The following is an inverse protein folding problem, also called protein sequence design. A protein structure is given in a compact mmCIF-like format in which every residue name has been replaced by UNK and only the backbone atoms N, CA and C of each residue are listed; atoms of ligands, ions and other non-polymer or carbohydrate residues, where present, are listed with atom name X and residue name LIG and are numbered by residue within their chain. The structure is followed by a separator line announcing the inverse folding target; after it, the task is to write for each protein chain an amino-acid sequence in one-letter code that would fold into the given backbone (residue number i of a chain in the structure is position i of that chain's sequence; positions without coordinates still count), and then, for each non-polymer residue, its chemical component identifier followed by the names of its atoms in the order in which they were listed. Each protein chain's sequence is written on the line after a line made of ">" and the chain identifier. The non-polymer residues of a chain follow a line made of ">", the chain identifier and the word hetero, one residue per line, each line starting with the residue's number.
data_IF_530300328372
#
_entry.id   IF_530300328372
#
_cell.length_a   1.000
_cell.length_b   1.000
_cell.length_c   1.000
_cell.angle_alpha   90.00
_cell.angle_beta   90.00
_cell.angle_gamma   90.00
#
_symmetry.space_group_name_H-M   'P 1'
#
loop_
_entity.id
_entity.type
_entity.pdbx_description
1 polymer ?
#
# COMPACT_ATOMS: atom_id res chain seq x y z
N UNK A 1 6.26 -0.80 -26.51
CA UNK A 1 4.80 -0.65 -26.15
C UNK A 1 4.59 -0.35 -24.72
N UNK A 2 4.32 0.58 -24.20
CA UNK A 2 3.78 0.45 -22.84
C UNK A 2 2.34 -0.13 -22.64
N UNK A 3 2.12 -0.60 -21.62
CA UNK A 3 0.87 -1.21 -21.09
C UNK A 3 -0.36 0.39 -20.66
N UNK A 4 -1.41 0.23 -21.63
CA UNK A 4 -2.38 1.49 -21.38
C UNK A 4 -2.99 1.32 -19.98
N UNK A 5 -2.73 2.27 -19.08
CA UNK A 5 -3.66 1.97 -17.86
C UNK A 5 -4.22 3.53 -17.67
N UNK A 6 -5.44 3.19 -16.48
CA UNK A 6 -6.07 4.58 -15.83
C UNK A 6 -5.83 4.15 -13.86
N UNK A 7 -5.04 5.09 -13.61
CA UNK A 7 -5.45 4.96 -12.35
C UNK A 7 -6.13 5.67 -11.60
N UNK A 8 -7.23 5.28 -10.68
CA UNK A 8 -8.51 6.08 -10.12
C UNK A 8 -8.10 5.99 -8.87
N UNK A 9 -7.89 7.50 -8.22
CA UNK A 9 -7.48 7.69 -7.01
C UNK A 9 -8.71 7.78 -6.06
N UNK A 10 -9.03 7.52 -4.97
CA UNK A 10 -10.11 7.37 -3.90
C UNK A 10 -10.03 8.50 -2.89
N UNK A 11 -10.32 9.15 -2.78
CA UNK A 11 -9.64 9.92 -1.78
C UNK A 11 -11.13 10.11 -0.11
N UNK A 12 -10.47 10.56 0.84
CA UNK A 12 -11.61 9.83 2.18
C UNK A 12 -13.08 10.88 1.88
N UNK A 13 -12.96 12.07 1.23
CA UNK A 13 -14.44 12.37 0.72
C UNK A 13 -15.33 11.63 -0.41
N UNK A 14 -14.50 10.69 -0.58
CA UNK A 14 -15.18 9.45 -2.06
C UNK A 14 -14.86 10.66 -3.39
N UNK A 15 -13.83 11.60 -3.30
CA UNK A 15 -13.78 11.95 -4.61
C UNK A 15 -12.70 11.16 -5.66
N UNK A 16 -13.25 11.15 -6.72
CA UNK A 16 -12.58 10.02 -7.50
C UNK A 16 -11.91 11.29 -8.81
N UNK A 17 -10.46 10.82 -8.55
CA UNK A 17 -9.57 11.17 -9.82
C UNK A 17 -9.14 10.67 -10.46
N UNK A 18 -9.18 10.62 -11.75
CA UNK A 18 -8.57 9.44 -12.55
C UNK A 18 -7.41 9.84 -13.41
N UNK A 19 -5.92 9.17 -13.59
CA UNK A 19 -4.86 9.43 -14.30
C UNK A 19 -4.99 8.61 -15.56
N UNK A 20 -4.77 8.80 -16.78
CA UNK A 20 -4.07 7.82 -17.76
C UNK A 20 -2.79 8.09 -17.49
N UNK A 21 -2.31 6.42 -18.17
CA UNK A 21 -0.45 6.41 -18.19
C UNK A 21 -0.54 5.34 -19.35
N UNK A 22 0.14 5.97 -19.85
CA UNK A 22 0.77 5.07 -21.07
C UNK A 22 1.77 3.88 -21.00
N UNK A 23 2.29 3.66 -20.15
CA UNK A 23 3.25 2.74 -19.98
C UNK A 23 2.98 1.85 -18.37
N UNK A 24 2.00 2.29 -17.66
CA UNK A 24 1.59 1.37 -16.34
C UNK A 24 1.44 -0.03 -16.35
N UNK A 25 2.22 -0.69 -16.68
CA UNK A 25 2.36 -2.28 -16.17
C UNK A 25 2.61 -2.45 -14.59
N UNK A 26 2.07 -3.47 -14.54
CA UNK A 26 2.33 -3.82 -12.76
C UNK A 26 3.61 -3.34 -12.63
N UNK A 27 4.56 -4.12 -13.33
CA UNK A 27 5.87 -3.50 -12.78
C UNK A 27 6.38 -2.47 -12.66
N UNK A 28 6.17 -1.91 -13.22
CA UNK A 28 6.57 -0.35 -13.14
C UNK A 28 5.76 0.65 -12.39
N UNK A 29 4.40 0.33 -12.43
CA UNK A 29 3.45 1.41 -11.58
C UNK A 29 3.76 0.83 -9.93
N UNK A 30 3.60 -0.46 -9.43
CA UNK A 30 3.58 -0.69 -7.89
C UNK A 30 5.09 -0.53 -7.32
N UNK A 31 6.20 -0.14 -7.75
CA UNK A 31 7.42 -0.11 -7.44
C UNK A 31 7.54 1.87 -7.65
N UNK A 32 6.85 2.56 -8.90
CA UNK A 32 6.58 4.00 -8.59
C UNK A 32 5.50 4.56 -7.21
N UNK A 33 4.00 3.76 -7.14
CA UNK A 33 3.28 4.04 -6.00
C UNK A 33 4.28 3.69 -4.57
N UNK A 34 4.75 2.26 -4.46
CA UNK A 34 5.97 2.12 -3.30
C UNK A 34 7.28 3.73 -3.30
N UNK A 35 7.65 4.12 -4.35
CA UNK A 35 9.10 5.42 -4.28
C UNK A 35 7.99 6.74 -3.39
N UNK A 36 6.53 6.86 -4.35
CA UNK A 36 5.73 7.96 -3.83
C UNK A 36 5.31 8.06 -1.93
N UNK A 37 4.51 6.87 -1.75
CA UNK A 37 4.38 6.59 -0.24
C UNK A 37 5.51 6.49 0.69
N UNK A 38 6.93 5.89 0.04
CA UNK A 38 8.44 6.55 0.94
C UNK A 38 8.82 7.70 0.44
N UNK A 39 8.54 8.36 -0.28
CA UNK A 39 8.92 10.20 -0.50
C UNK A 39 7.99 10.96 0.45
N UNK A 40 6.19 10.60 0.46
CA UNK A 40 5.72 11.42 1.58
C UNK A 40 5.92 10.98 2.50
N UNK A 41 6.13 9.77 3.33
CA UNK A 41 6.36 9.31 4.51
C UNK A 41 7.30 10.53 4.95
N UNK A 42 8.70 10.49 3.96
CA UNK A 42 10.19 11.30 4.63
C UNK A 42 9.67 12.56 4.61
N UNK A 43 8.89 13.14 3.95
CA UNK A 43 8.42 14.39 3.86
C UNK A 43 7.17 14.34 4.85
N UNK A 44 6.57 14.12 5.81
CA UNK A 44 5.54 13.92 6.49
C UNK A 44 4.11 14.74 6.16
N UNK A 45 4.15 14.28 4.84
CA UNK A 45 2.63 14.53 3.90
C UNK A 45 1.82 13.65 3.87
N UNK A 46 0.68 14.08 4.08
CA UNK A 46 -0.39 13.55 3.75
C UNK A 46 -0.90 12.53 2.43
N UNK A 47 -1.21 11.23 2.69
CA UNK A 47 -1.95 10.48 1.30
C UNK A 47 -2.87 11.29 0.52
N UNK A 48 -2.82 12.03 -0.64
CA UNK A 48 -3.70 13.04 -1.19
C UNK A 48 -3.28 12.70 -2.37
N UNK A 49 -4.85 12.65 -3.52
CA UNK A 49 -4.21 12.55 -4.83
C UNK A 49 -3.61 14.31 -5.32
N UNK A 50 -3.48 15.21 -4.31
CA UNK A 50 -2.41 16.65 -4.37
C UNK A 50 -1.27 16.37 -4.04
N UNK A 51 -0.91 15.27 -3.33
CA UNK A 51 0.49 15.01 -3.14
C UNK A 51 1.15 13.68 -3.59
N UNK A 52 0.29 13.14 -4.79
CA UNK A 52 0.53 12.30 -5.93
C UNK A 52 1.12 13.29 -6.98
N UNK A 53 0.19 14.32 -7.35
CA UNK A 53 0.30 15.20 -8.02
C UNK A 53 1.88 16.22 -8.50
N UNK A 54 2.38 16.57 -6.58
CA UNK A 54 2.98 17.20 -6.36
C UNK A 54 4.51 16.26 -6.50
N UNK A 55 4.22 15.00 -6.07
CA UNK A 55 5.26 13.95 -6.44
C UNK A 55 5.81 13.99 -7.81
N UNK A 56 4.84 13.65 -8.82
CA UNK A 56 4.79 13.23 -10.24
C UNK A 56 5.21 15.08 -10.64
N UNK A 57 5.23 15.80 -10.33
CA UNK A 57 5.98 17.26 -10.80
C UNK A 57 7.10 17.27 -10.15
N UNK A 58 7.47 16.85 -9.04
CA UNK A 58 8.57 16.58 -8.67
C UNK A 58 9.51 15.65 -9.12
N UNK A 59 9.02 14.95 -9.37
CA UNK A 59 9.54 13.41 -10.58
C UNK A 59 9.31 13.19 -11.74
N UNK A 60 9.18 13.85 -12.85
CA UNK A 60 8.28 13.75 -14.29
C UNK A 60 8.35 12.25 -14.64
N UNK A 61 7.31 11.62 -14.98
CA UNK A 61 7.22 10.41 -15.36
C UNK A 61 7.36 9.03 -14.74
N UNK A 62 7.31 9.00 -13.61
CA UNK A 62 7.07 8.54 -12.56
C UNK A 62 6.27 7.83 -12.51
N UNK A 63 4.67 8.93 -12.46
CA UNK A 63 3.59 8.77 -11.89
C UNK A 63 2.71 9.01 -12.50
N UNK A 64 1.23 8.80 -13.32
CA UNK A 64 0.62 9.61 -13.91
C UNK A 64 0.06 10.29 -13.13
N UNK A 65 -0.38 11.52 -14.33
CA UNK A 65 -0.59 12.73 -14.10
C UNK A 65 -2.02 13.43 -14.93
N UNK A 66 -1.92 13.18 -16.07
CA UNK A 66 -3.17 13.71 -17.26
C UNK A 66 -4.28 13.35 -16.35
N UNK A 67 -5.30 14.17 -16.35
CA UNK A 67 -6.25 13.93 -15.86
C UNK A 67 -7.29 13.77 -16.77
N UNK A 68 -8.21 12.25 -16.68
CA UNK A 68 -9.20 11.94 -17.11
C UNK A 68 -10.24 11.89 -16.60
N UNK A 69 -10.27 12.52 -15.48
CA UNK A 69 -11.41 11.81 -14.12
C UNK A 69 -12.81 12.40 -14.74
N UNK A 70 -13.01 12.83 -15.61
CA UNK A 70 -14.46 13.34 -16.82
C UNK A 70 -14.74 11.82 -17.54
N UNK A 71 -13.08 11.67 -18.15
CA UNK A 71 -13.52 10.43 -19.01
C UNK A 71 -13.18 8.98 -19.05
N UNK A 72 -13.19 8.77 -17.57
CA UNK A 72 -12.53 7.43 -17.18
C UNK A 72 -13.80 6.44 -16.66
N UNK A 73 -14.62 6.98 -16.90
CA UNK A 73 -16.31 6.43 -16.34
C UNK A 73 -16.75 6.22 -17.54
N UNK A 74 -16.00 6.16 -18.94
CA UNK A 74 -16.52 5.86 -20.22
C UNK A 74 -15.99 4.11 -20.92
N UNK A 75 -17.25 3.69 -20.56
CA UNK A 75 -16.59 2.01 -21.48
C UNK A 75 -16.09 2.47 -22.66
N UNK A 76 -16.23 2.91 -23.18
CA UNK A 76 -15.33 2.59 -24.48
C UNK A 76 -14.11 2.97 -24.53
N UNK A 77 -13.91 3.78 -23.83
CA UNK A 77 -12.23 4.01 -23.36
C UNK A 77 -11.62 2.69 -22.36
N UNK A 78 -12.55 2.09 -22.00
CA UNK A 78 -12.02 0.69 -21.11
C UNK A 78 -11.68 -0.42 -22.37
N UNK A 79 -11.79 -0.42 -23.58
CA UNK A 79 -11.69 -1.32 -24.89
C UNK A 79 -10.50 -1.08 -25.01
N UNK A 80 -9.53 0.23 -24.59
CA UNK A 80 -8.40 0.03 -25.32
C UNK A 80 -7.23 -0.01 -24.03
N UNK A 81 -7.93 -0.12 -22.59
CA UNK A 81 -6.66 -0.50 -21.51
C UNK A 81 -6.34 -1.69 -21.28
N UNK A 82 -5.29 -1.76 -20.98
CA UNK A 82 -4.46 -2.83 -20.71
C UNK A 82 -5.14 -3.49 -18.53
N UNK A 83 -4.98 -2.61 -18.00
CA UNK A 83 -4.90 -2.50 -17.04
C UNK A 83 -6.04 -1.11 -16.32
N UNK A 84 -6.63 -1.46 -15.28
CA UNK A 84 -7.41 -0.45 -14.55
C UNK A 84 -6.83 -0.67 -12.68
N UNK A 85 -6.57 0.92 -12.14
CA UNK A 85 -5.63 0.91 -10.70
C UNK A 85 -6.64 1.68 -10.01
N UNK A 86 -7.18 0.91 -8.60
CA UNK A 86 -7.74 1.79 -7.95
C UNK A 86 -6.75 2.12 -6.47
N UNK A 87 -6.96 3.19 -6.08
CA UNK A 87 -6.24 3.75 -5.49
C UNK A 87 -6.75 4.74 -4.23
N UNK A 88 -6.89 4.01 -2.96
CA UNK A 88 -7.87 4.04 -1.95
C UNK A 88 -6.19 5.09 -0.77
N UNK A 89 -6.51 6.19 -0.81
CA UNK A 89 -6.04 6.92 0.19
C UNK A 89 -6.30 7.57 1.22
N UNK A 90 -5.90 7.07 2.28
CA UNK A 90 -6.34 7.21 3.55
C UNK A 90 -5.38 8.67 4.50
N UNK A 91 -5.92 9.43 4.35
CA UNK A 91 -4.51 10.43 4.79
C UNK A 91 -4.57 11.00 6.34
N UNK A 92 -5.27 10.51 7.03
CA UNK A 92 -4.85 10.62 8.83
C UNK A 92 -4.00 9.34 9.20
N UNK A 93 -4.52 8.08 8.41
CA UNK A 93 -3.68 6.55 9.01
C UNK A 93 -2.83 6.68 8.10
N UNK A 94 -2.29 7.47 7.39
CA UNK A 94 -1.13 6.79 6.24
C UNK A 94 -1.35 5.33 5.50
N UNK A 95 -2.69 5.02 5.74
CA UNK A 95 -3.17 3.99 4.83
C UNK A 95 -3.31 3.99 3.24
N UNK A 96 -2.83 3.20 3.17
CA UNK A 96 -3.40 2.91 1.72
C UNK A 96 -3.47 1.45 0.65
N UNK A 97 -4.86 1.13 -0.32
CA UNK A 97 -4.90 0.50 -0.42
C UNK A 97 -4.93 0.36 -1.97
N UNK A 98 -3.84 -0.58 -2.77
CA UNK A 98 -4.20 -0.58 -4.52
C UNK A 98 -4.47 -1.75 -4.92
N UNK A 99 -5.51 -1.56 -5.58
CA UNK A 99 -6.13 -2.60 -6.05
C UNK A 99 -5.95 -2.66 -8.02
N UNK A 100 -4.95 -3.62 -8.44
CA UNK A 100 -5.03 -3.65 -9.37
C UNK A 100 -6.12 -4.75 -10.60
N UNK A 101 -6.46 -4.35 -11.39
CA UNK A 101 -7.39 -5.42 -12.48
C UNK A 101 -7.09 -5.28 -13.61
N UNK A 102 -6.26 -6.32 -14.34
CA UNK A 102 -6.80 -6.52 -15.74
C UNK A 102 -7.90 -6.55 -16.57
N UNK A 103 -7.77 -5.61 -17.94
CA UNK A 103 -9.51 -5.15 -18.00
C UNK A 103 -9.90 -6.34 -18.99
N UNK A 104 -8.40 -7.43 -19.44
CA UNK A 104 -8.71 -8.22 -20.88
C UNK A 104 -8.17 -9.55 -19.47
N UNK A 105 -9.17 -10.53 -19.87
CA UNK A 105 -8.54 -12.03 -19.67
C UNK A 105 -7.15 -12.48 -20.87
N UNK A 106 -6.61 -13.48 -20.09
CA UNK A 106 -5.44 -13.92 -21.20
C UNK A 106 -6.14 -14.28 -22.94
N UNK A 107 -7.16 -14.44 -23.30
CA UNK A 107 -8.17 -15.01 -24.54
C UNK A 107 -8.60 -13.53 -25.24
N UNK A 108 -8.11 -12.24 -24.26
CA UNK A 108 -8.27 -10.83 -25.22
C UNK A 108 -9.40 -10.69 -24.95
N UNK A 109 -10.58 -11.04 -23.81
CA UNK A 109 -12.12 -10.53 -24.12
C UNK A 109 -11.59 -9.71 -22.73
N UNK A 110 -12.91 -8.67 -23.05
CA UNK A 110 -13.35 -7.50 -22.19
C UNK A 110 -13.96 -8.15 -20.68
N UNK A 111 -12.76 -8.71 -19.83
CA UNK A 111 -13.27 -9.22 -18.64
C UNK A 111 -12.59 -9.02 -17.33
N UNK A 112 -12.80 -7.75 -17.05
CA UNK A 112 -12.00 -7.59 -15.27
C UNK A 112 -11.68 -8.23 -14.56
N UNK A 113 -10.71 -8.43 -14.24
CA UNK A 113 -10.36 -9.21 -12.90
C UNK A 113 -9.15 -9.09 -12.56
N UNK A 114 -9.51 -8.93 -10.68
CA UNK A 114 -8.43 -8.17 -9.68
C UNK A 114 -7.18 -9.57 -10.02
N UNK A 115 -6.13 -9.03 -9.83
CA UNK A 115 -5.32 -9.63 -10.21
C UNK A 115 -4.20 -10.04 -8.98
N UNK A 116 -4.02 -8.32 -8.54
CA UNK A 116 -3.61 -7.93 -7.31
C UNK A 116 -4.19 -6.91 -6.36
N UNK A 117 -3.96 -7.33 -5.16
CA UNK A 117 -4.25 -6.14 -3.89
C UNK A 117 -3.19 -5.80 -2.77
N UNK A 118 -2.62 -5.06 -3.07
CA UNK A 118 -1.82 -4.42 -2.35
C UNK A 118 -1.85 -3.02 -1.08
N UNK A 119 -1.36 -3.56 0.32
CA UNK A 119 -1.69 -2.16 0.80
C UNK A 119 -0.72 -2.10 0.94
N UNK A 120 -0.24 -0.91 2.60
CA UNK A 120 1.12 -0.84 2.82
C UNK A 120 1.73 -1.25 3.08
N UNK A 121 1.31 -2.47 4.09
CA UNK A 121 1.86 -3.39 4.58
C UNK A 121 2.52 -4.63 3.67
N UNK A 122 1.93 -4.43 2.19
CA UNK A 122 2.11 -5.78 1.37
C UNK A 122 3.24 -4.72 0.24
N UNK A 123 2.88 -3.79 -0.12
CA UNK A 123 3.68 -2.68 -1.05
C UNK A 123 4.95 -2.99 -1.23
N UNK A 124 5.68 -2.51 -0.36
CA UNK A 124 6.90 -2.38 -0.09
C UNK A 124 7.85 -3.70 -0.55
N UNK A 125 7.08 -4.79 0.33
CA UNK A 125 7.43 -5.76 0.09
C UNK A 125 7.71 -6.50 -1.72
N UNK A 126 6.47 -6.58 -2.26
CA UNK A 126 6.45 -6.77 -3.89
C UNK A 126 6.89 -5.46 -4.44
N UNK A 127 7.20 -4.48 -3.93
CA UNK A 127 8.07 -3.57 -5.08
C UNK A 127 8.87 -4.26 -4.78
N UNK A 128 10.05 -4.65 -3.98
CA UNK A 128 11.18 -4.71 -3.82
C UNK A 128 11.15 -6.42 -5.12
N UNK A 129 10.31 -6.83 -5.09
CA UNK A 129 10.39 -8.38 -5.60
C UNK A 129 10.46 -7.70 -7.11
N UNK A 130 9.33 -6.73 -7.30
CA UNK A 130 9.31 -6.59 -8.67
C UNK A 130 10.37 -5.90 -9.60
N UNK A 131 11.35 -4.99 -8.20
CA UNK A 131 12.78 -4.43 -8.75
C UNK A 131 13.78 -5.65 -9.03
N UNK A 132 13.63 -6.07 -8.56
CA UNK A 132 14.71 -7.60 -8.54
C UNK A 132 14.54 -8.54 -10.18
N UNK A 133 13.17 -8.23 -10.24
CA UNK A 133 12.95 -9.12 -11.92
C UNK A 133 12.93 -8.05 -12.87
N UNK A 134 13.17 -6.90 -12.87
CA UNK A 134 13.37 -5.91 -13.36
C UNK A 134 14.53 -5.73 -13.56
N UNK A 135 15.86 -5.87 -12.65
CA UNK A 135 16.90 -5.80 -12.52
C UNK A 135 17.20 -7.30 -13.30
N UNK A 136 17.22 -8.10 -13.19
CA UNK A 136 17.13 -9.08 -13.59
C UNK A 136 17.05 -9.60 -15.46
N UNK A 137 16.15 -9.08 -15.43
CA UNK A 137 15.23 -8.66 -16.88
C UNK A 137 16.54 -7.82 -17.56
N UNK A 138 16.63 -6.42 -17.30
CA UNK A 138 18.43 -5.47 -17.39
C UNK A 138 19.19 -6.31 -17.50
N UNK A 139 19.71 -7.15 -16.98
CA UNK A 139 20.79 -7.81 -17.00
C UNK A 139 20.97 -9.19 -18.17
N UNK A 140 19.46 -9.50 -18.58
CA UNK A 140 19.42 -10.30 -19.96
C UNK A 140 19.29 -9.71 -21.12
N UNK A 141 19.05 -8.50 -21.07
CA UNK A 141 18.76 -7.44 -22.18
C UNK A 141 19.72 -6.15 -22.22
N UNK A 142 20.88 -6.50 -22.30
CA UNK A 142 21.54 -5.13 -21.82
C UNK A 142 21.34 -4.43 -22.85
N UNK A 143 21.24 -2.91 -22.88
CA UNK A 143 20.90 -1.90 -23.80
C UNK A 143 19.02 -1.49 -24.08
N UNK A 144 18.49 -2.34 -23.51
CA UNK A 144 17.60 -2.04 -23.74
C UNK A 144 17.06 -0.54 -22.50
N UNK A 145 16.68 0.62 -23.61
CA UNK A 145 16.21 1.56 -22.66
C UNK A 145 15.20 1.49 -22.39
N UNK A 146 14.54 0.47 -22.07
CA UNK A 146 12.86 0.63 -21.13
C UNK A 146 13.55 0.11 -20.01
N UNK A 147 14.47 -0.61 -19.73
CA UNK A 147 14.50 -1.59 -18.51
C UNK A 147 15.39 -0.75 -17.70
N UNK A 148 15.80 0.42 -17.68
CA UNK A 148 16.75 1.20 -17.40
C UNK A 148 17.93 0.48 -16.88
N UNK A 149 18.78 1.01 -15.97
CA UNK A 149 20.18 0.29 -15.31
C UNK A 149 19.70 -0.91 -14.11
N UNK A 150 19.97 -2.15 -14.56
CA UNK A 150 20.28 -3.31 -13.83
C UNK A 150 20.25 -2.52 -11.90
N UNK A 151 21.38 -2.00 -12.17
CA UNK A 151 22.03 -1.49 -10.29
C UNK A 151 21.25 -0.70 -9.96
N UNK A 152 20.26 0.58 -10.68
CA UNK A 152 19.33 1.19 -9.98
C UNK A 152 18.33 0.05 -9.89
N UNK A 153 17.66 -1.18 -9.75
CA UNK A 153 17.12 -1.56 -9.64
C UNK A 153 17.25 -2.32 -8.44
N UNK A 154 18.09 -3.13 -8.66
CA UNK A 154 18.43 -3.59 -7.25
C UNK A 154 19.04 -2.41 -5.97
N UNK A 155 19.01 -1.36 -6.04
CA UNK A 155 19.45 -0.25 -5.22
C UNK A 155 17.44 -0.11 -4.74
N UNK A 156 16.93 0.15 -5.67
CA UNK A 156 15.87 0.05 -5.17
C UNK A 156 14.90 -0.96 -4.60
N UNK A 157 14.90 -1.84 -4.77
CA UNK A 157 14.71 -2.92 -3.93
C UNK A 157 15.62 -2.91 -2.59
N UNK A 158 16.89 -3.04 -2.86
CA UNK A 158 17.27 -2.74 -1.31
C UNK A 158 16.62 -1.63 -0.66
N UNK A 159 16.11 -0.53 -0.97
CA UNK A 159 15.31 0.27 -0.33
C UNK A 159 14.88 0.46 0.18
N UNK A 160 13.54 -0.59 -0.47
CA UNK A 160 12.24 -1.04 -0.38
C UNK A 160 12.26 -2.32 0.57
N UNK A 161 13.23 -3.07 0.51
CA UNK A 161 13.16 -4.23 1.82
C UNK A 161 14.15 -3.35 3.48
N UNK A 162 14.57 -2.53 3.43
CA UNK A 162 14.83 -1.47 4.57
C UNK A 162 13.68 -0.90 4.89
N UNK A 163 12.92 -0.55 4.20
CA UNK A 163 11.48 -0.12 4.26
C UNK A 163 10.42 -1.08 5.04
N UNK A 164 10.56 -2.09 4.23
CA UNK A 164 9.86 -2.88 4.70
C UNK A 164 9.84 -3.59 6.13
N UNK A 165 11.82 -4.01 6.33
CA UNK A 165 11.94 -4.55 7.77
C UNK A 165 12.23 -3.71 8.63
N UNK A 166 11.85 -2.11 8.31
CA UNK A 166 12.44 -1.56 9.03
C UNK A 166 11.23 -0.99 9.90
N UNK A 167 9.95 -1.92 10.03
CA UNK A 167 8.43 -2.06 10.25
C UNK A 167 8.33 -3.48 10.96
N UNK A 168 9.09 -3.90 11.28
CA UNK A 168 9.33 -5.37 11.75
C UNK A 168 8.13 -5.85 12.78
N UNK A 169 7.20 -4.64 13.40
CA UNK A 169 6.23 -4.70 14.09
C UNK A 169 4.65 -5.14 13.06
N UNK A 170 5.35 -5.55 11.95
CA UNK A 170 3.62 -5.81 10.74
C UNK A 170 3.43 -7.29 10.45
N UNK A 171 3.32 -8.06 11.15
CA UNK A 171 2.28 -9.02 10.47
C UNK A 171 1.69 -9.89 12.29
N UNK A 172 -0.17 -8.98 12.10
CA UNK A 172 -0.47 -9.58 11.28
C UNK A 172 -2.22 -8.94 10.67
N UNK A 173 -2.10 -7.67 11.64
CA UNK A 173 -3.05 -6.65 11.32
C UNK A 173 -3.61 -5.41 10.92
N UNK A 174 -2.18 -4.63 10.11
CA UNK A 174 -2.47 -3.49 9.47
C UNK A 174 -2.89 -3.74 8.15
N UNK A 175 -3.83 -3.64 7.99
CA UNK A 175 -5.00 -2.69 7.09
C UNK A 175 -5.48 -1.59 7.38
N UNK A 176 -4.78 -0.79 8.61
CA UNK A 176 -5.31 0.21 9.42
C UNK A 176 -4.06 0.80 9.96
N UNK A 177 -3.53 1.79 9.79
CA UNK A 177 -3.07 2.98 10.25
C UNK A 177 -1.84 2.14 11.98
N UNK A 178 -1.17 1.53 11.76
CA UNK A 178 -0.15 1.27 13.11
C UNK A 178 0.19 2.13 13.40
N UNK A 179 0.29 2.95 14.57
CA UNK A 179 1.10 3.77 14.92
C UNK A 179 1.70 3.33 16.60
N UNK A 180 2.85 3.24 16.35
CA UNK A 180 4.00 3.06 17.66
C UNK A 180 4.11 4.31 18.28
N UNK A 181 3.58 3.76 19.55
CA UNK A 181 3.91 5.08 20.94
C UNK A 181 5.08 4.53 21.16
N UNK A 182 6.18 5.20 21.56
CA UNK A 182 7.41 4.60 22.32
C UNK A 182 7.01 5.11 24.10
N UNK A 183 7.45 3.91 25.08
CA UNK A 183 7.26 4.29 26.48
C UNK A 183 8.09 5.84 26.78
N UNK A 184 7.18 6.32 27.93
CA UNK A 184 7.95 7.82 28.46
C UNK A 184 7.73 7.61 30.18
N UNK A 185 8.23 8.53 30.24
CA UNK A 185 7.87 8.27 31.78
C UNK A 185 6.71 8.60 32.18
N UNK A 186 5.81 9.28 31.51
CA UNK A 186 4.66 8.65 31.93
C UNK A 186 3.82 7.77 31.86
N UNK A 187 4.05 6.78 30.76
CA UNK A 187 3.62 5.22 30.08
C UNK A 187 4.73 4.72 29.49
N UNK A 188 5.28 3.89 30.68
CA UNK A 188 6.66 2.96 30.61
C UNK A 188 6.38 2.30 29.76
N UNK A 189 5.46 1.93 29.53
CA UNK A 189 5.10 0.38 28.31
C UNK A 189 4.92 0.83 26.70
N UNK A 190 5.33 0.29 26.09
CA UNK A 190 5.23 1.19 24.58
C UNK A 190 3.93 0.55 23.97
N UNK A 191 2.84 1.39 23.48
CA UNK A 191 2.04 0.80 22.47
C UNK A 191 1.64 1.00 21.66
N UNK A 192 0.82 0.60 20.92
CA UNK A 192 0.75 0.22 19.54
C UNK A 192 -0.82 0.91 19.68
N UNK A 193 -1.27 2.07 18.34
CA UNK A 193 -2.86 1.70 17.92
C UNK A 193 -2.44 1.13 16.29
N UNK A 194 -3.69 0.38 16.36
CA UNK A 194 -4.42 -0.54 15.01
C UNK A 194 -5.52 -0.02 14.64
N UNK A 195 -6.27 0.25 13.74
CA UNK A 195 -7.58 0.94 13.47
C UNK A 195 -8.35 1.86 14.44
N UNK A 196 -7.48 2.55 15.09
CA UNK A 196 -7.81 2.83 16.48
C UNK A 196 -8.01 2.70 18.18
N UNK A 197 -7.38 1.52 17.97
CA UNK A 197 -7.46 0.65 18.86
C UNK A 197 -6.23 0.33 19.80
N UNK A 198 -6.03 0.87 20.71
CA UNK A 198 -4.42 0.47 21.72
C UNK A 198 -4.40 -0.51 21.68
N UNK A 199 -3.17 -0.96 21.45
CA UNK A 199 -2.92 -2.21 22.09
C UNK A 199 -1.13 -2.42 22.92
N UNK A 200 -1.61 -2.55 24.42
CA UNK A 200 -0.20 -2.68 24.94
C UNK A 200 0.28 -3.88 25.67
N UNK A 201 1.57 -3.63 25.08
CA UNK A 201 2.29 -5.37 25.27
C UNK A 201 3.24 -5.09 26.49
N UNK A 202 3.06 -5.64 27.66
CA UNK A 202 4.19 -5.60 28.56
C UNK A 202 4.60 -6.71 29.24
N UNK A 203 5.95 -7.01 29.16
CA UNK A 203 6.47 -8.76 29.76
C UNK A 203 6.61 -8.27 31.56
N UNK A 204 5.42 -8.82 32.41
CA UNK A 204 6.63 -8.93 33.66
C UNK A 204 7.47 -9.90 33.72
N UNK A 205 8.26 -9.65 35.04
CA UNK A 205 9.60 -10.13 35.39
C UNK A 205 9.78 -11.83 35.76
N UNK A 206 8.36 -12.06 35.87
CA UNK A 206 7.85 -13.38 35.58
C UNK A 206 8.24 -14.28 34.12
N UNK A 207 8.58 -13.55 33.48
CA UNK A 207 8.31 -13.79 31.81
C UNK A 207 6.44 -13.81 31.57
N UNK A 208 5.82 -13.52 32.39
CA UNK A 208 4.11 -13.30 31.62
C UNK A 208 4.16 -12.02 30.82
N UNK A 209 3.82 -12.11 29.47
CA UNK A 209 3.33 -11.26 28.58
C UNK A 209 1.84 -10.88 28.92
N UNK A 210 1.32 -9.36 29.28
CA UNK A 210 0.13 -9.10 29.36
C UNK A 210 0.18 -8.03 28.09
N UNK A 211 -0.92 -8.49 27.26
CA UNK A 211 -1.49 -7.71 25.99
C UNK A 211 -3.13 -7.23 26.82
N UNK A 212 -3.21 -6.02 26.90
CA UNK A 212 -3.78 -5.26 26.77
C UNK A 212 -4.52 -4.24 25.30
N UNK A 213 -5.79 -4.96 25.50
CA UNK A 213 -6.46 -4.22 23.87
C UNK A 213 -7.78 -3.09 24.26
N UNK A 214 -7.37 -1.88 23.86
CA UNK A 214 -8.57 -0.33 24.24
C UNK A 214 -9.04 -0.53 22.72
N UNK A 215 -10.17 -0.92 22.53
CA UNK A 215 -10.75 0.01 21.23
C UNK A 215 -11.03 1.31 21.59
N UNK A 216 -10.14 2.61 21.16
CA UNK A 216 -10.85 3.81 21.65
C UNK A 216 -11.94 4.54 20.68
N UNK A 217 -12.11 5.27 20.38
CA UNK A 217 -12.65 5.87 19.20
C UNK A 217 -12.91 5.06 17.89
N UNK A 218 -12.14 3.87 17.91
CA UNK A 218 -12.42 2.85 16.73
C UNK A 218 -13.43 2.35 16.52
N UNK A 219 -14.20 2.75 15.17
CA UNK A 219 -15.31 2.49 14.49
C UNK A 219 -16.04 1.37 14.71
N UNK A 220 -17.43 1.24 14.83
CA UNK A 220 -18.21 0.91 14.94
C UNK A 220 -18.66 -0.39 14.35
N UNK A 221 -17.57 -0.86 13.35
CA UNK A 221 -17.13 -2.05 12.19
C UNK A 221 -16.24 -2.87 13.35
N UNK A 222 -15.53 -2.42 14.27
CA UNK A 222 -14.75 -3.16 15.08
C UNK A 222 -15.49 -4.35 15.72
N UNK A 223 -16.61 -3.39 16.58
CA UNK A 223 -17.87 -4.30 17.45
C UNK A 223 -19.06 -5.17 16.69
N UNK A 224 -18.58 -6.40 17.71
CA UNK A 224 -19.90 -7.08 17.57
C UNK A 224 -21.20 -6.53 17.52
N UNK A 225 -22.37 -7.10 17.35
CA UNK A 225 -23.95 -6.39 17.72
C UNK A 225 -24.21 -5.91 19.02
N UNK A 226 -23.07 -7.23 20.08
CA UNK A 226 -23.35 -6.62 21.49
C UNK A 226 -22.49 -5.64 22.39
N UNK A 227 -22.00 -4.97 21.45
CA UNK A 227 -20.99 -3.87 21.50
C UNK A 227 -19.43 -4.42 22.26
N UNK A 228 -18.97 -5.92 21.95
CA UNK A 228 -17.57 -6.40 22.68
C UNK A 228 -16.97 -6.17 21.38
N UNK A 229 -15.54 -5.61 21.31
CA UNK A 229 -14.76 -6.13 20.44
C UNK A 229 -14.19 -7.36 20.03
N UNK A 230 -14.50 -7.75 18.36
CA UNK A 230 -14.19 -8.55 18.20
C UNK A 230 -12.87 -9.26 18.29
N UNK A 231 -12.11 -9.73 19.10
CA UNK A 231 -10.91 -10.33 19.26
C UNK A 231 -10.57 -11.57 19.05
N UNK A 232 -9.48 -11.31 18.17
CA UNK A 232 -9.03 -13.38 18.00
C UNK A 232 -7.61 -13.21 17.70
N UNK A 233 -6.66 -13.73 19.07
CA UNK A 233 -5.27 -13.71 18.93
C UNK A 233 -4.49 -14.95 18.77
N UNK A 234 -3.53 -15.04 18.47
CA UNK A 234 -2.88 -16.12 17.73
C UNK A 234 -1.37 -15.83 18.10
N UNK A 235 -0.97 -16.92 18.37
CA UNK A 235 0.51 -17.23 18.63
C UNK A 235 1.16 -18.67 17.65
N UNK A 236 2.08 -18.42 17.01
CA UNK A 236 2.51 -19.20 16.02
C UNK A 236 1.19 -19.73 15.17
N UNK A 237 0.28 -19.27 14.72
CA UNK A 237 -1.07 -19.55 14.08
C UNK A 237 -1.88 -20.26 15.09
N UNK A 238 -1.50 -20.73 16.14
CA UNK A 238 -2.58 -21.50 16.94
C UNK A 238 -3.25 -20.04 17.55
N UNK A 239 -4.70 -20.29 17.74
CA UNK A 239 -5.41 -19.55 18.44
C UNK A 239 -5.46 -19.59 19.67
N UNK A 240 -5.23 -18.89 21.06
CA UNK A 240 -5.00 -18.18 22.07
C UNK A 240 -6.22 -17.76 23.05
N UNK A 241 -6.78 -17.27 22.27
CA UNK A 241 -7.65 -16.91 22.69
C UNK A 241 -9.00 -15.73 21.88
N UNK A 242 -10.31 -16.33 22.16
CA UNK A 242 -11.26 -15.79 20.87
C UNK A 242 -12.22 -15.23 21.59
N UNK A 243 -12.82 -13.87 21.68
CA UNK A 243 -14.14 -13.35 22.51
C UNK A 243 -15.19 -13.09 20.71
#
# INVERSE_FOLDING_TARGET
>A
MGAQAVVTIIDRQAQTRSYWAPWAHPDYLIPAVAEFVAWADQQRYRLTADTWLAYADAYPGTLPREDVTDSAADPALVGDLDYRYELDLHDDSRALRLRAFQVRDPDGQPRPYLFDELTRATLFGEAARLCDLLADLADQRPGDAALADSDAWRRRAKQFRRLHSSRAVTALAANLGTIVTAGTFAEPNPSMVIAGVHVVAHAAVDGTLYIAVYPGDADTWIRRPDGTPAIHLTVDDHAIYSS
#
